data_IF_150037045992
#
_entry.id   IF_150037045992
#
_cell.length_a   1.000
_cell.length_b   1.000
_cell.length_c   1.000
_cell.angle_alpha   90.00
_cell.angle_beta   90.00
_cell.angle_gamma   90.00
#
_symmetry.space_group_name_H-M   'P 1'
#
loop_
_entity.id
_entity.type
_entity.pdbx_description
1 polymer ?
#
# COMPACT_ATOMS: atom_id res chain seq x y z
N UNK A 1 -19.57 34.90 26.49
CA UNK A 1 -20.96 35.27 25.77
C UNK A 1 -20.15 35.72 23.92
N UNK A 2 -19.81 34.40 22.84
CA UNK A 2 -20.49 34.48 22.14
C UNK A 2 -20.69 35.99 21.21
N UNK A 3 -20.99 35.53 19.96
CA UNK A 3 -21.24 35.24 18.48
C UNK A 3 -20.40 35.48 17.09
N UNK A 4 -20.05 34.93 16.67
CA UNK A 4 -19.77 34.82 15.03
C UNK A 4 -19.48 35.90 14.43
N UNK A 5 -18.56 35.91 13.15
CA UNK A 5 -18.36 35.08 12.06
C UNK A 5 -17.98 35.33 10.82
N UNK A 6 -17.07 35.13 10.00
CA UNK A 6 -16.86 35.47 8.70
C UNK A 6 -16.29 34.31 7.92
N UNK A 7 -16.64 33.46 7.18
CA UNK A 7 -15.85 32.06 6.16
C UNK A 7 -15.34 33.09 5.49
N UNK A 8 -14.03 32.75 4.33
CA UNK A 8 -13.51 32.72 3.21
C UNK A 8 -15.00 31.90 2.17
N UNK A 9 -14.93 32.20 1.10
CA UNK A 9 -15.56 31.88 0.28
C UNK A 9 -15.03 30.99 -0.74
N UNK A 10 -15.63 30.09 -1.20
CA UNK A 10 -15.07 28.52 -1.80
C UNK A 10 -15.15 29.27 -3.18
N UNK A 11 -14.05 29.33 -3.94
CA UNK A 11 -13.60 28.98 -5.37
C UNK A 11 -13.74 28.15 -5.84
N UNK A 12 -14.45 27.41 -6.52
CA UNK A 12 -14.74 26.37 -7.14
C UNK A 12 -13.99 25.65 -8.53
N UNK A 13 -13.05 24.90 -8.37
CA UNK A 13 -12.05 24.26 -9.45
C UNK A 13 -12.88 23.22 -9.88
N UNK A 14 -13.31 22.67 -10.25
CA UNK A 14 -14.20 21.91 -10.74
C UNK A 14 -12.77 21.19 -11.68
N UNK A 15 -11.91 20.03 -11.19
CA UNK A 15 -11.47 18.74 -12.31
C UNK A 15 -11.99 17.64 -11.45
N UNK A 16 -12.65 16.92 -12.03
CA UNK A 16 -13.18 15.77 -11.53
C UNK A 16 -12.23 14.32 -11.59
N UNK A 17 -11.90 14.08 -10.39
CA UNK A 17 -11.60 12.74 -9.76
C UNK A 17 -12.01 12.44 -8.58
N UNK A 18 -12.42 12.92 -7.76
CA UNK A 18 -12.92 12.81 -6.12
C UNK A 18 -13.94 12.07 -5.59
N UNK A 19 -14.17 10.75 -6.43
CA UNK A 19 -14.97 10.11 -5.81
C UNK A 19 -14.66 8.57 -5.44
N UNK A 20 -13.64 8.08 -5.94
CA UNK A 20 -13.06 6.73 -5.38
C UNK A 20 -12.25 6.56 -4.55
N UNK A 21 -10.85 7.57 -4.46
CA UNK A 21 -10.16 7.87 -3.50
C UNK A 21 -10.44 7.47 -1.76
N UNK A 22 -11.55 9.00 -1.75
CA UNK A 22 -11.65 9.47 0.05
C UNK A 22 -12.50 8.34 0.42
N UNK A 23 -13.42 7.37 -0.62
CA UNK A 23 -13.99 6.78 0.74
C UNK A 23 -13.31 5.24 0.86
N UNK A 24 -12.67 5.07 -0.04
CA UNK A 24 -11.70 3.88 0.19
C UNK A 24 -10.91 4.04 2.02
N UNK A 25 -10.31 5.19 1.97
CA UNK A 25 -9.47 5.50 3.66
C UNK A 25 -10.33 5.69 4.53
N UNK A 26 -11.10 5.82 4.27
CA UNK A 26 -12.33 6.48 5.93
C UNK A 26 -12.47 5.25 6.20
N UNK A 27 -13.20 4.46 5.20
CA UNK A 27 -14.19 3.43 5.83
C UNK A 27 -13.20 1.99 6.51
N UNK A 28 -12.02 2.10 6.69
CA UNK A 28 -11.45 0.75 6.75
C UNK A 28 -9.43 1.41 7.56
N UNK A 29 -9.80 2.26 8.59
CA UNK A 29 -9.07 2.86 9.41
C UNK A 29 -7.85 1.99 9.39
N UNK A 30 -9.00 1.08 10.46
CA UNK A 30 -7.91 -0.40 11.57
C UNK A 30 -7.10 -1.19 10.46
N UNK A 31 -8.48 -1.85 9.26
CA UNK A 31 -7.48 -2.32 8.61
C UNK A 31 -6.24 -2.37 8.02
N UNK A 32 -6.32 -0.66 7.37
CA UNK A 32 -4.68 0.02 7.00
C UNK A 32 -3.36 0.23 8.02
N UNK A 33 -4.10 0.37 8.95
CA UNK A 33 -3.16 0.28 10.31
C UNK A 33 -2.53 -0.95 10.74
N UNK A 34 -3.51 -2.45 10.60
CA UNK A 34 -3.27 -3.12 11.54
C UNK A 34 -2.42 -3.83 9.85
N UNK A 35 -1.89 -3.40 8.51
CA UNK A 35 -1.43 -3.76 7.55
C UNK A 35 0.01 -3.13 7.82
N UNK A 36 -0.32 -2.09 8.26
CA UNK A 36 1.04 -0.90 8.09
C UNK A 36 1.94 -1.22 9.12
N UNK A 37 1.46 -1.71 10.42
CA UNK A 37 2.50 -2.56 11.93
C UNK A 37 2.64 -3.57 11.32
N UNK A 38 2.53 -4.26 10.19
CA UNK A 38 3.24 -5.68 10.09
C UNK A 38 4.52 -5.60 9.67
N UNK A 39 5.32 -6.71 10.60
CA UNK A 39 6.86 -6.39 9.92
C UNK A 39 7.20 -7.14 8.90
N UNK A 40 6.44 -7.57 7.33
CA UNK A 40 6.65 -8.07 6.60
C UNK A 40 8.07 -7.64 5.78
N UNK A 41 9.04 -7.16 6.13
CA UNK A 41 10.61 -7.02 5.85
C UNK A 41 11.14 -7.22 7.34
N UNK A 42 11.90 -8.29 7.34
CA UNK A 42 13.68 -8.31 8.13
C UNK A 42 12.93 -7.49 9.96
N UNK A 43 12.15 -8.06 10.24
CA UNK A 43 12.12 -7.70 11.37
C UNK A 43 11.09 -6.10 11.97
N UNK A 44 11.13 -4.82 10.72
CA UNK A 44 10.82 -3.96 11.45
C UNK A 44 9.59 -3.38 10.72
N UNK A 45 8.30 -3.27 11.48
CA UNK A 45 7.48 -2.14 10.51
C UNK A 45 7.56 -0.86 10.13
N UNK A 46 6.46 -0.27 9.57
CA UNK A 46 6.85 0.81 8.87
C UNK A 46 7.44 2.10 9.55
N UNK A 47 6.44 2.27 10.16
CA UNK A 47 7.45 4.00 11.39
C UNK A 47 8.34 3.08 11.56
N UNK A 48 8.71 2.18 12.16
CA UNK A 48 10.72 1.72 12.51
C UNK A 48 11.24 2.18 11.33
N UNK A 49 10.98 1.82 10.02
CA UNK A 49 11.47 2.20 8.97
C UNK A 49 11.99 4.04 8.61
N UNK A 50 10.99 4.58 8.99
CA UNK A 50 10.58 5.71 8.70
C UNK A 50 11.85 6.28 9.55
N UNK A 51 11.68 5.83 10.81
CA UNK A 51 13.22 6.40 12.13
C UNK A 51 13.77 6.20 11.58
N UNK A 52 14.24 4.91 11.52
CA UNK A 52 15.89 3.80 10.77
C UNK A 52 16.53 5.19 10.02
N UNK A 53 15.38 5.90 9.14
CA UNK A 53 15.72 6.76 7.51
C UNK A 53 16.42 7.89 7.89
N UNK A 54 15.83 8.84 9.23
CA UNK A 54 15.51 9.75 10.03
C UNK A 54 17.34 9.71 10.28
N UNK A 55 17.45 8.95 11.44
CA UNK A 55 18.59 8.68 12.41
C UNK A 55 20.06 8.23 11.34
N UNK A 56 19.91 7.62 10.17
CA UNK A 56 20.59 7.60 9.12
C UNK A 56 21.23 8.91 8.77
N UNK A 57 20.18 9.63 8.16
CA UNK A 57 19.99 11.26 7.71
C UNK A 57 20.53 12.07 8.93
N UNK A 58 20.80 11.91 9.82
CA UNK A 58 21.26 12.88 10.82
C UNK A 58 22.92 12.03 10.91
N UNK A 59 23.16 10.76 10.90
CA UNK A 59 24.85 10.65 11.08
C UNK A 59 25.43 11.62 9.85
N UNK A 60 24.61 11.47 8.77
CA UNK A 60 25.20 11.80 7.41
C UNK A 60 25.80 13.27 7.66
N UNK A 61 24.80 13.97 7.94
CA UNK A 61 24.67 15.31 8.30
C UNK A 61 25.88 15.60 9.52
N UNK A 62 25.87 15.26 10.70
CA UNK A 62 26.91 15.26 11.86
C UNK A 62 28.00 15.14 10.68
N UNK A 63 28.46 14.09 10.07
CA UNK A 63 29.54 13.33 9.54
C UNK A 63 29.66 14.27 8.41
N UNK A 64 29.08 14.31 7.33
CA UNK A 64 29.22 15.44 6.31
C UNK A 64 30.04 17.25 6.59
N UNK A 65 29.35 17.81 7.95
CA UNK A 65 29.24 18.38 8.56
C UNK A 65 30.88 19.19 9.24
N UNK A 66 31.01 17.95 10.19
CA UNK A 66 32.44 17.48 10.68
C UNK A 66 33.57 17.31 10.09
N UNK A 67 33.67 16.99 8.90
CA UNK A 67 34.21 16.84 7.63
C UNK A 67 34.98 17.78 6.82
N UNK A 68 33.66 18.52 6.43
CA UNK A 68 33.58 20.23 6.20
C UNK A 68 34.36 21.14 6.79
N UNK A 69 34.27 21.19 8.27
CA UNK A 69 34.98 21.87 9.13
C UNK A 69 36.54 21.82 9.26
N UNK A 70 36.57 20.27 9.06
CA UNK A 70 37.85 19.92 9.31
C UNK A 70 39.17 20.29 7.93
N UNK A 71 38.27 20.22 6.98
CA UNK A 71 38.35 20.62 5.71
C UNK A 71 38.88 22.24 5.39
N UNK A 72 38.27 23.01 6.48
CA UNK A 72 38.14 24.28 5.71
C UNK A 72 37.34 24.94 5.18
N UNK A 73 35.84 23.96 4.78
CA UNK A 73 35.04 24.84 3.74
C UNK A 73 34.54 25.86 4.20
N UNK A 74 34.69 26.86 3.66
CA UNK A 74 33.43 28.09 3.53
C UNK A 74 32.18 28.11 4.16
N UNK A 75 31.39 28.95 4.08
CA UNK A 75 29.88 28.56 5.06
C UNK A 75 28.81 28.08 3.71
N UNK A 76 29.48 28.83 2.40
CA UNK A 76 28.60 28.79 1.12
C UNK A 76 28.71 27.06 0.93
N UNK A 77 30.33 26.74 0.62
CA UNK A 77 30.23 25.14 0.34
C UNK A 77 29.71 24.03 1.11
N UNK A 78 29.86 24.39 2.78
CA UNK A 78 28.89 23.66 3.12
C UNK A 78 27.35 23.85 3.85
N UNK A 79 26.87 24.80 2.99
CA UNK A 79 25.49 25.00 2.65
C UNK A 79 25.10 24.52 1.52
N UNK A 80 25.68 24.46 0.55
CA UNK A 80 25.36 24.27 -0.73
C UNK A 80 25.44 22.48 -1.05
N UNK A 81 26.55 21.48 -0.36
CA UNK A 81 27.02 20.42 0.06
C UNK A 81 25.59 19.59 0.98
N UNK A 82 25.44 20.61 1.98
CA UNK A 82 24.06 20.30 2.78
C UNK A 82 22.39 19.91 1.69
N UNK A 83 22.38 21.15 0.89
CA UNK A 83 21.43 21.18 0.14
C UNK A 83 21.53 19.68 -1.08
N UNK A 84 22.28 19.66 -1.82
CA UNK A 84 22.36 18.88 -2.71
C UNK A 84 22.09 17.10 -1.85
N UNK A 85 22.85 16.67 -0.62
CA UNK A 85 22.55 15.71 0.06
C UNK A 85 20.99 15.63 0.60
N UNK A 86 20.72 17.00 0.60
CA UNK A 86 19.13 16.50 1.25
C UNK A 86 18.17 16.15 0.38
N UNK A 87 18.59 16.94 -1.29
CA UNK A 87 17.64 17.18 -1.88
C UNK A 87 17.83 15.69 -3.00
N UNK A 88 18.96 14.64 -3.08
CA UNK A 88 19.33 13.87 -3.59
C UNK A 88 18.98 12.86 -2.77
N UNK A 89 19.66 12.36 -1.77
CA UNK A 89 19.96 11.02 -1.00
C UNK A 89 18.50 10.75 0.21
N UNK A 90 18.25 12.02 0.32
CA UNK A 90 17.27 11.72 1.79
C UNK A 90 15.86 11.94 1.29
N UNK A 91 15.80 12.41 -0.06
CA UNK A 91 14.47 12.69 -0.80
C UNK A 91 14.28 10.94 -1.49
N UNK A 92 15.28 10.85 -2.47
CA UNK A 92 14.73 9.56 -2.89
C UNK A 92 14.69 8.25 -2.02
N UNK A 93 15.62 8.24 -0.72
CA UNK A 93 15.24 7.21 0.09
C UNK A 93 14.06 7.31 0.79
N UNK A 94 13.31 8.31 1.09
CA UNK A 94 12.39 8.59 1.63
C UNK A 94 10.52 8.19 0.49
N UNK A 95 11.36 8.75 -0.64
CA UNK A 95 10.55 8.23 -1.21
C UNK A 95 10.73 6.17 -2.18
N UNK A 96 11.31 6.18 -2.06
CA UNK A 96 12.09 4.30 -1.96
C UNK A 96 11.07 3.79 -1.02
N UNK A 97 11.29 4.23 0.55
CA UNK A 97 10.44 3.46 1.45
C UNK A 97 8.69 3.54 1.13
N UNK A 98 8.30 4.97 0.99
CA UNK A 98 6.94 5.50 0.77
C UNK A 98 6.25 4.36 -0.30
N UNK A 99 6.76 4.55 -1.56
CA UNK A 99 6.42 3.33 -2.89
C UNK A 99 6.79 1.93 -2.48
N UNK A 100 7.47 1.41 -2.00
CA UNK A 100 7.71 0.17 -1.69
C UNK A 100 6.34 -0.37 -0.42
N UNK A 101 6.34 0.47 0.63
CA UNK A 101 5.77 0.69 1.66
C UNK A 101 4.10 0.46 1.11
N UNK A 102 3.57 1.50 0.02
CA UNK A 102 2.19 1.69 0.25
C UNK A 102 1.72 0.46 -1.46
N UNK A 103 2.87 -0.10 -2.19
CA UNK A 103 2.96 -1.03 -2.72
C UNK A 103 2.18 -2.38 -2.05
N UNK A 104 3.17 -2.76 -0.75
CA UNK A 104 2.63 -3.58 0.10
C UNK A 104 1.52 -3.48 0.53
N UNK A 105 1.17 -2.48 1.20
CA UNK A 105 -0.15 -1.99 2.10
C UNK A 105 -1.17 -2.70 1.35
N UNK A 106 -1.28 -1.69 -0.04
CA UNK A 106 -2.00 -1.71 -1.05
C UNK A 106 -2.48 -3.25 -1.59
N UNK A 107 -0.89 -3.52 -2.28
CA UNK A 107 -1.69 -5.51 -1.95
C UNK A 107 -1.78 -6.06 -1.42
N UNK A 108 -1.56 -5.96 -0.34
CA UNK A 108 -2.31 -6.54 0.90
C UNK A 108 -3.46 -6.74 1.13
N UNK A 109 -4.18 -5.06 1.58
CA UNK A 109 -5.40 -4.90 2.12
C UNK A 109 -6.30 -5.03 0.18
N UNK A 110 -6.22 -5.30 -1.03
CA UNK A 110 -6.71 -5.58 -2.02
C UNK A 110 -6.94 -7.12 -2.68
N UNK A 111 -5.76 -7.94 -1.48
CA UNK A 111 -6.14 -9.54 -1.83
C UNK A 111 -7.01 -10.19 -0.70
N UNK A 112 -6.90 -8.88 0.76
CA UNK A 112 -8.01 -9.52 1.42
C UNK A 112 -9.26 -10.16 1.65
N UNK A 113 -10.45 -9.47 0.36
CA UNK A 113 -11.50 -9.60 0.23
C UNK A 113 -11.83 -11.12 -0.75
N UNK A 114 -10.52 -11.51 -1.03
CA UNK A 114 -10.87 -12.44 -2.31
C UNK A 114 -10.07 -13.78 -1.30
N UNK A 115 -9.57 -13.67 -0.06
CA UNK A 115 -8.75 -15.30 0.63
C UNK A 115 -9.55 -16.14 1.19
N UNK A 116 -10.84 -15.57 1.02
CA UNK A 116 -12.22 -16.78 1.60
C UNK A 116 -13.27 -17.58 0.26
N UNK A 117 -13.11 -16.59 -0.92
CA UNK A 117 -13.68 -17.42 -2.07
C UNK A 117 -12.76 -17.67 -3.26
N UNK A 118 -11.90 -17.13 -2.96
CA UNK A 118 -10.68 -17.60 -4.63
C UNK A 118 -9.39 -18.56 -3.81
N UNK A 119 -8.75 -19.15 -4.56
CA UNK A 119 -7.61 -19.84 -4.05
C UNK A 119 -6.13 -19.57 -5.21
N UNK A 120 -5.80 -19.22 -6.00
CA UNK A 120 -5.05 -19.03 -6.61
C UNK A 120 -4.57 -17.55 -7.07
N UNK A 121 -3.68 -16.75 -7.50
CA UNK A 121 -3.88 -15.65 -7.89
C UNK A 121 -2.40 -15.76 -8.81
N UNK A 122 -2.59 -14.86 -9.53
CA UNK A 122 -1.25 -14.06 -10.78
C UNK A 122 -0.67 -12.73 -10.59
N UNK A 123 0.42 -12.73 -10.70
CA UNK A 123 1.22 -11.31 -10.43
C UNK A 123 1.17 -10.62 -11.73
N UNK A 124 0.34 -9.82 -12.08
CA UNK A 124 -0.05 -8.26 -12.82
C UNK A 124 1.30 -7.13 -12.96
N UNK A 125 1.99 -7.58 -14.01
CA UNK A 125 3.03 -6.26 -13.90
C UNK A 125 2.25 -5.11 -14.73
N UNK A 126 2.93 -3.90 -14.40
CA UNK A 126 2.19 -2.34 -14.97
C UNK A 126 2.41 -2.33 -16.65
N UNK A 127 2.68 -3.42 -17.03
CA UNK A 127 2.81 -2.99 -18.54
C UNK A 127 3.11 -1.83 -19.07
N UNK A 128 4.29 -1.05 -18.66
CA UNK A 128 4.70 0.64 -19.15
C UNK A 128 5.99 0.15 -19.86
N UNK A 129 6.61 -1.40 -20.20
CA UNK A 129 7.72 -1.81 -20.92
C UNK A 129 9.25 -1.33 -20.16
N UNK A 130 8.60 -1.09 -18.60
CA UNK A 130 9.72 -0.64 -18.01
C UNK A 130 9.93 -1.84 -16.64
N UNK A 131 9.09 -2.97 -17.42
CA UNK A 131 9.08 -4.08 -15.99
C UNK A 131 10.51 -4.78 -15.90
N UNK A 132 10.96 -4.85 -14.81
CA UNK A 132 12.62 -5.76 -14.51
C UNK A 132 12.42 -7.21 -14.58
N UNK A 133 13.20 -7.97 -14.30
CA UNK A 133 13.83 -9.14 -14.92
C UNK A 133 12.64 -9.77 -13.59
N UNK A 134 13.14 -9.32 -12.62
CA UNK A 134 12.33 -10.08 -11.33
C UNK A 134 10.69 -10.09 -11.56
N UNK A 135 10.23 -9.20 -11.96
CA UNK A 135 8.73 -8.79 -11.85
C UNK A 135 8.16 -9.65 -13.18
N UNK A 136 8.93 -9.54 -14.23
CA UNK A 136 8.64 -10.37 -15.58
C UNK A 136 9.03 -11.98 -15.06
N UNK A 137 9.80 -11.90 -14.23
CA UNK A 137 9.88 -14.08 -13.80
C UNK A 137 8.53 -14.29 -13.13
N UNK A 138 8.14 -13.28 -11.91
CA UNK A 138 7.15 -13.70 -11.16
C UNK A 138 5.41 -13.71 -11.95
N UNK A 139 5.85 -12.85 -12.53
CA UNK A 139 4.54 -13.11 -13.60
C UNK A 139 4.49 -13.77 -14.64
N UNK A 140 4.95 -15.08 -15.02
CA UNK A 140 4.74 -16.25 -15.25
C UNK A 140 4.11 -17.03 -14.62
N UNK A 141 4.50 -17.11 -12.62
CA UNK A 141 4.08 -18.16 -11.90
C UNK A 141 2.50 -18.18 -11.41
N UNK A 142 1.68 -19.19 -11.49
CA UNK A 142 0.62 -19.19 -10.87
C UNK A 142 0.67 -19.57 -9.02
N UNK A 143 0.18 -18.75 -7.81
CA UNK A 143 0.63 -19.11 -6.65
C UNK A 143 -1.15 -19.20 -5.78
N UNK A 144 -0.59 -20.19 -4.65
CA UNK A 144 -1.85 -20.06 -3.96
C UNK A 144 -2.07 -18.79 -3.18
N UNK A 145 -2.98 -18.42 -2.50
CA UNK A 145 -3.14 -16.82 -1.87
C UNK A 145 -3.09 -17.28 -0.58
N UNK A 146 -2.97 -18.66 -0.06
CA UNK A 146 -3.30 -19.05 1.45
C UNK A 146 -1.38 -18.75 1.79
N UNK A 147 -0.31 -19.01 0.63
CA UNK A 147 1.04 -19.11 0.93
C UNK A 147 1.24 -17.70 -0.05
N UNK A 148 1.12 -16.99 -0.07
CA UNK A 148 1.09 -15.33 -0.55
C UNK A 148 2.45 -14.99 0.95
N UNK A 149 3.47 -14.52 0.05
CA UNK A 149 4.75 -13.56 0.97
C UNK A 149 5.34 -13.04 0.15
N UNK A 150 5.09 -11.45 0.98
CA UNK A 150 5.67 -10.41 0.07
C UNK A 150 7.00 -10.58 -0.35
N UNK A 151 7.77 -10.28 -0.90
CA UNK A 151 8.91 -10.17 -1.40
C UNK A 151 9.74 -11.64 -1.99
N UNK A 152 8.78 -12.53 -2.12
CA UNK A 152 8.54 -13.82 -2.58
C UNK A 152 8.31 -14.17 -3.65
N UNK A 153 6.55 -14.21 -3.68
CA UNK A 153 5.67 -14.60 -4.81
C UNK A 153 4.79 -13.39 -4.70
N UNK A 154 4.48 -12.51 -3.57
CA UNK A 154 3.41 -11.70 -3.63
C UNK A 154 4.29 -10.47 -3.65
N UNK A 155 3.76 -8.92 -4.45
CA UNK A 155 4.08 -7.81 -4.09
C UNK A 155 4.35 -7.26 -2.90
N UNK A 156 5.63 -5.96 -2.66
CA UNK A 156 6.40 -5.76 -3.60
C UNK A 156 7.86 -6.83 -3.33
N UNK A 157 8.94 -7.21 -4.79
CA UNK A 157 9.91 -7.97 -4.90
C UNK A 157 10.70 -7.26 -5.10
N UNK A 158 10.97 -5.83 -4.80
CA UNK A 158 12.16 -4.87 -4.69
C UNK A 158 11.35 -3.88 -4.65
N UNK A 159 12.73 -2.85 -4.11
CA UNK A 159 12.77 -1.39 -4.08
C UNK A 159 11.76 -0.65 -5.32
N UNK A 160 11.33 -0.06 -5.49
CA UNK A 160 10.13 0.57 -6.37
C UNK A 160 9.28 -0.71 -7.35
N UNK A 161 8.77 -1.41 -6.48
CA UNK A 161 7.78 -2.45 -7.34
C UNK A 161 6.21 -1.70 -7.55
N UNK A 162 5.89 -1.78 -8.30
CA UNK A 162 4.64 -1.41 -9.25
C UNK A 162 3.39 -2.32 -9.41
N UNK A 163 4.14 -3.57 -9.13
CA UNK A 163 3.65 -4.45 -9.45
C UNK A 163 1.87 -4.98 -8.47
N UNK A 164 1.18 -5.31 -9.30
CA UNK A 164 -0.43 -5.83 -8.77
C UNK A 164 -0.62 -7.38 -8.47
N UNK A 165 -1.44 -7.93 -8.33
CA UNK A 165 -1.91 -9.14 -8.60
C UNK A 165 -3.53 -9.33 -9.37
N UNK A 166 -3.79 -10.03 -10.14
CA UNK A 166 -5.00 -10.72 -10.41
C UNK A 166 -5.23 -11.95 -9.68
N UNK A 167 -7.01 -12.07 -9.87
CA UNK A 167 -7.21 -13.58 -9.79
C UNK A 167 -7.27 -14.33 -10.58
N UNK A 168 -6.90 -15.80 -10.19
CA UNK A 168 -6.56 -17.46 -11.07
C UNK A 168 -7.62 -18.43 -10.86
N UNK A 169 -8.30 -18.29 -11.79
CA UNK A 169 -9.72 -19.13 -11.74
C UNK A 169 -8.96 -20.20 -12.77
N UNK A 170 -8.88 -21.48 -12.66
CA UNK A 170 -9.29 -22.36 -13.66
C UNK A 170 -10.72 -23.00 -15.15
N UNK A 171 -11.53 -22.72 -14.72
CA UNK A 171 -13.29 -22.34 -15.17
C UNK A 171 -13.82 -21.79 -13.99
N UNK A 172 -14.10 -20.48 -14.97
CA UNK A 172 -15.38 -19.49 -14.30
C UNK A 172 -16.88 -19.69 -14.63
N UNK A 173 -17.13 -20.80 -15.07
CA UNK A 173 -18.50 -21.36 -14.91
C UNK A 173 -18.93 -22.12 -14.40
N UNK A 174 -17.48 -23.08 -13.94
CA UNK A 174 -17.84 -24.21 -12.71
C UNK A 174 -17.53 -22.65 -11.22
N UNK A 175 -16.71 -22.34 -11.47
CA UNK A 175 -16.69 -21.63 -10.42
C UNK A 175 -17.96 -20.54 -9.73
N UNK A 176 -18.73 -20.04 -10.60
CA UNK A 176 -19.62 -19.07 -10.43
C UNK A 176 -20.78 -20.21 -10.09
N UNK A 177 -21.34 -21.31 -10.61
CA UNK A 177 -22.31 -22.37 -10.29
C UNK A 177 -21.58 -22.70 -8.82
N UNK A 178 -20.40 -22.96 -8.17
CA UNK A 178 -20.07 -23.59 -7.00
C UNK A 178 -20.54 -22.30 -6.09
N UNK A 179 -19.94 -21.19 -6.46
CA UNK A 179 -20.37 -20.05 -5.43
C UNK A 179 -21.77 -19.65 -5.62
N UNK A 180 -22.58 -19.52 -6.49
CA UNK A 180 -24.21 -19.74 -6.36
C UNK A 180 -24.56 -20.73 -5.56
N UNK A 181 -24.24 -22.05 -5.47
CA UNK A 181 -24.81 -22.72 -4.86
C UNK A 181 -24.41 -23.06 -2.99
N UNK A 182 -23.22 -22.44 -2.83
CA UNK A 182 -22.93 -22.13 -1.78
C UNK A 182 -23.28 -20.95 -1.02
N UNK A 183 -23.89 -20.21 -1.86
CA UNK A 183 -25.07 -18.73 -1.44
C UNK A 183 -25.90 -18.83 -1.71
N UNK A 184 -26.73 -19.87 -2.42
CA UNK A 184 -28.11 -20.35 -1.92
C UNK A 184 -28.83 -20.33 -0.87
N UNK A 185 -27.92 -21.72 -0.23
CA UNK A 185 -28.67 -21.93 0.92
C UNK A 185 -28.41 -20.67 2.22
N UNK A 186 -27.07 -19.89 2.41
CA UNK A 186 -27.59 -18.50 2.99
C UNK A 186 -28.44 -17.78 2.48
N UNK A 187 -28.89 -17.41 0.95
CA UNK A 187 -30.05 -16.68 1.13
C UNK A 187 -31.66 -16.88 1.63
N UNK A 188 -31.92 -18.34 1.59
CA UNK A 188 -33.00 -18.71 1.58
C UNK A 188 -32.95 -19.18 3.39
N UNK A 189 -31.62 -19.38 4.14
CA UNK A 189 -31.47 -19.18 5.70
C UNK A 189 -31.93 -17.94 5.96
N UNK A 190 -31.51 -16.75 5.34
CA UNK A 190 -31.97 -15.36 5.67
C UNK A 190 -32.99 -14.81 5.42
N UNK A 191 -33.82 -15.66 4.06
CA UNK A 191 -35.10 -15.07 4.60
C UNK A 191 -36.08 -15.81 5.33
N UNK A 192 -35.67 -16.90 5.28
CA UNK A 192 -36.86 -17.61 6.60
C UNK A 192 -36.21 -17.33 8.03
N UNK A 193 -35.27 -16.78 8.13
CA UNK A 193 -35.15 -15.95 9.52
C UNK A 193 -35.88 -14.85 9.61
N UNK A 194 -36.01 -14.13 8.45
CA UNK A 194 -37.11 -12.77 8.34
C UNK A 194 -38.24 -12.85 8.53
N UNK A 195 -38.31 -14.11 7.85
CA UNK A 195 -39.87 -13.97 7.77
C UNK A 195 -41.07 -15.23 9.19
N UNK A 196 -39.16 -15.43 9.78
CA UNK A 196 -40.02 -16.09 11.18
C UNK A 196 -39.74 -14.96 12.18
N UNK A 197 -39.16 -13.61 12.01
CA UNK A 197 -38.86 -12.65 12.58
C UNK A 197 -40.55 -11.91 12.27
N UNK A 198 -41.09 -11.81 11.28
CA UNK A 198 -41.72 -11.16 10.67
C UNK A 198 -43.76 -11.86 11.35
N UNK A 199 -43.59 -12.76 11.61
CA UNK A 199 -44.52 -13.75 12.27
C UNK A 199 -44.45 -13.47 13.71
N UNK A 200 -43.43 -12.94 14.35
CA UNK A 200 -43.49 -12.68 16.00
C UNK A 200 -44.12 -11.50 16.13
N UNK A 201 -44.80 -10.68 15.28
CA UNK A 201 -44.99 -9.43 15.09
C UNK A 201 -46.46 -9.15 14.86
#
# INVERSE_FOLDING_TARGET
MLICGHKPQEGKCRSGSYGIREKFYAENSELVKAIVNQSWTAGADFSRRIWKNTDKLSDYLNTDIAQAFARGDSYDRIARQMKLRFNNVCRNDMYRLIYTEGTYVMAEASIRPFVEDFEKYKISTVGDGKVCRICRGAARQVCDIKDRSPGVNFPPFHAWCRCTFTIEVDDWDKWMNDYENRHKSNTERAQSIKDAMARQK
#
